data_IF_287719041841
#
_entry.id   IF_287719041841
#
_cell.length_a   1.000
_cell.length_b   1.000
_cell.length_c   1.000
_cell.angle_alpha   90.00
_cell.angle_beta   90.00
_cell.angle_gamma   90.00
#
_symmetry.space_group_name_H-M   'P 1'
#
loop_
_entity.id
_entity.type
_entity.pdbx_description
1 polymer ?
#
# COMPACT_ATOMS: atom_id res chain seq x y z
N UNK A 1 2.80 -15.05 6.00
CA UNK A 1 2.98 -13.34 5.98
C UNK A 1 4.00 -13.39 4.70
N UNK A 2 3.06 -13.17 3.73
CA UNK A 2 4.20 -13.43 2.36
C UNK A 2 5.21 -11.90 1.46
N UNK A 3 4.00 -11.10 1.78
CA UNK A 3 4.23 -9.87 1.05
C UNK A 3 3.91 -8.13 1.75
N UNK A 4 4.63 -7.44 2.04
CA UNK A 4 4.43 -6.01 2.30
C UNK A 4 4.65 -5.08 1.17
N UNK A 5 4.30 -3.83 1.34
CA UNK A 5 4.13 -2.57 0.31
C UNK A 5 4.63 -1.60 1.32
N UNK A 6 6.14 -1.11 1.08
CA UNK A 6 6.76 -0.06 1.47
C UNK A 6 6.70 0.82 0.93
N UNK A 7 6.52 2.42 1.75
CA UNK A 7 5.92 2.77 3.12
C UNK A 7 5.06 2.18 3.43
N UNK A 8 5.17 1.42 4.66
CA UNK A 8 3.87 0.91 5.67
C UNK A 8 3.16 2.02 6.59
N UNK A 9 1.65 1.80 6.56
CA UNK A 9 1.37 2.24 7.62
C UNK A 9 1.81 2.17 9.08
N UNK A 10 2.07 2.99 9.59
CA UNK A 10 2.70 3.07 11.27
C UNK A 10 3.78 1.72 11.66
N UNK A 11 4.84 1.91 10.79
CA UNK A 11 5.98 1.24 10.59
C UNK A 11 7.22 2.01 10.18
N UNK A 12 8.02 2.24 10.45
CA UNK A 12 9.22 2.52 10.27
C UNK A 12 9.96 2.03 9.69
N UNK A 13 10.64 2.75 8.65
CA UNK A 13 11.84 2.16 7.31
C UNK A 13 11.12 0.86 6.77
N UNK A 14 11.95 -0.16 6.53
CA UNK A 14 11.55 -1.42 5.65
C UNK A 14 11.03 -2.40 6.61
N UNK A 15 9.42 -2.98 6.22
CA UNK A 15 8.68 -3.61 6.81
C UNK A 15 9.69 -5.03 6.82
N UNK A 16 9.00 -6.07 8.26
CA UNK A 16 9.61 -6.86 8.07
C UNK A 16 8.80 -7.70 8.40
N UNK A 17 8.46 -9.57 8.16
CA UNK A 17 7.97 -10.35 7.98
C UNK A 17 6.57 -10.14 8.91
N UNK A 18 6.58 -9.52 9.95
CA UNK A 18 5.94 -9.31 11.22
C UNK A 18 4.53 -8.03 11.25
N UNK A 19 5.28 -7.75 10.09
CA UNK A 19 3.92 -6.44 9.73
C UNK A 19 2.81 -6.92 8.44
N UNK A 20 3.55 -7.86 8.12
CA UNK A 20 2.81 -8.57 6.63
C UNK A 20 1.87 -9.03 6.98
N UNK A 21 0.29 -8.17 6.73
CA UNK A 21 -0.76 -8.52 6.87
C UNK A 21 -1.85 -8.69 6.00
N UNK A 22 -3.04 -9.62 6.42
CA UNK A 22 -3.81 -9.42 4.58
C UNK A 22 -5.12 -8.51 5.28
N UNK A 23 -5.53 -7.55 3.86
CA UNK A 23 -6.45 -6.33 4.26
C UNK A 23 -7.48 -7.28 3.43
N UNK A 24 -8.81 -6.45 4.66
CA UNK A 24 -10.56 -7.14 3.95
C UNK A 24 -11.31 -6.32 3.45
N UNK A 25 -12.31 -6.26 3.05
CA UNK A 25 -13.46 -5.48 2.84
C UNK A 25 -13.74 -4.31 3.74
N UNK A 26 -14.02 -4.89 5.46
CA UNK A 26 -14.09 -4.04 6.36
C UNK A 26 -13.09 -3.55 6.89
N UNK A 27 -11.93 -4.31 6.33
CA UNK A 27 -10.56 -3.78 7.59
C UNK A 27 -9.52 -3.43 6.05
N UNK A 28 -9.44 -2.44 5.20
CA UNK A 28 -8.82 -2.50 4.35
C UNK A 28 -7.30 -1.91 4.61
N UNK A 29 -7.08 -1.71 5.82
CA UNK A 29 -5.59 -1.28 6.41
C UNK A 29 -5.36 -2.84 7.29
N UNK A 30 -6.32 -3.79 7.45
CA UNK A 30 -5.58 -4.92 8.59
C UNK A 30 -6.07 -4.34 10.11
N UNK A 31 -5.11 -4.18 10.69
CA UNK A 31 -5.30 -3.91 11.88
C UNK A 31 -4.36 -3.04 12.28
N UNK A 32 -3.94 -2.40 11.48
CA UNK A 32 -3.55 -0.92 12.00
C UNK A 32 -4.36 0.03 12.29
N UNK A 33 -4.49 0.65 13.27
CA UNK A 33 -5.25 1.54 13.44
C UNK A 33 -4.74 3.11 12.84
N UNK A 34 -5.53 3.55 12.09
CA UNK A 34 -5.28 4.92 11.36
C UNK A 34 -5.14 5.98 12.03
N UNK A 35 -5.91 6.01 12.84
CA UNK A 35 -6.08 7.67 13.82
C UNK A 35 -4.37 7.38 14.56
N UNK A 36 -4.31 6.55 14.90
CA UNK A 36 -3.04 6.39 16.05
C UNK A 36 -1.92 6.02 15.39
N UNK A 37 -1.51 5.84 14.44
CA UNK A 37 -0.14 5.84 13.01
C UNK A 37 0.04 6.44 12.15
N UNK A 38 -1.01 7.58 12.04
CA UNK A 38 -1.18 9.06 11.21
C UNK A 38 0.32 9.39 11.52
N UNK A 39 0.85 10.20 12.34
CA UNK A 39 1.72 10.95 12.65
C UNK A 39 3.62 10.43 12.88
N UNK A 40 3.12 8.99 12.71
CA UNK A 40 4.60 8.04 12.51
C UNK A 40 4.78 7.69 11.74
N UNK A 41 3.98 7.66 10.74
CA UNK A 41 4.16 6.91 8.97
C UNK A 41 5.13 7.69 7.99
N UNK A 42 5.50 7.20 6.94
CA UNK A 42 5.93 8.26 5.99
C UNK A 42 5.30 7.85 4.66
N UNK A 43 4.84 8.68 3.82
CA UNK A 43 4.23 8.72 2.97
C UNK A 43 5.22 8.28 1.57
N UNK A 44 4.43 7.66 0.77
CA UNK A 44 5.47 7.76 -0.50
C UNK A 44 4.92 8.81 -1.25
N UNK A 45 5.77 9.91 -1.73
CA UNK A 45 5.54 10.73 -2.06
C UNK A 45 4.65 10.70 -4.00
N UNK A 46 3.68 11.77 -3.84
CA UNK A 46 2.92 11.63 -5.00
C UNK A 46 3.71 13.07 -6.24
N UNK A 47 3.74 12.65 -7.24
CA UNK A 47 4.52 13.26 -8.47
C UNK A 47 3.58 14.14 -8.84
N UNK A 48 3.64 15.24 -9.67
CA UNK A 48 2.87 16.17 -10.13
C UNK A 48 2.25 15.53 -11.49
N UNK A 49 2.49 14.75 -11.79
CA UNK A 49 1.21 14.00 -12.54
C UNK A 49 0.31 12.74 -11.90
N UNK A 50 0.45 12.53 -11.07
CA UNK A 50 -0.50 11.66 -10.01
C UNK A 50 -0.03 10.19 -9.75
N UNK A 51 1.53 10.30 -10.08
CA UNK A 51 1.96 8.87 -10.02
C UNK A 51 2.68 8.83 -9.02
N UNK A 52 2.67 7.46 -8.48
CA UNK A 52 3.55 7.34 -7.20
C UNK A 52 4.32 5.80 -6.95
N UNK A 53 5.51 5.58 -6.28
CA UNK A 53 5.91 4.52 -5.83
C UNK A 53 6.08 3.68 -5.15
N UNK A 54 5.75 2.41 -4.79
CA UNK A 54 5.78 1.47 -3.44
C UNK A 54 6.73 0.24 -3.70
N UNK A 55 7.18 0.02 -2.85
CA UNK A 55 8.44 -0.95 -3.13
C UNK A 55 7.75 -2.49 -2.39
N UNK A 56 7.10 -3.64 -3.37
CA UNK A 56 6.52 -4.77 -2.83
C UNK A 56 7.79 -5.86 -2.36
N UNK A 57 7.66 -6.29 -1.05
CA UNK A 57 8.90 -7.23 -0.49
C UNK A 57 8.14 -7.99 0.11
N UNK A 58 8.42 -10.12 -0.64
CA UNK A 58 7.79 -10.81 -0.37
C UNK A 58 9.23 -11.52 0.98
N UNK A 59 8.70 -12.12 1.47
CA UNK A 59 9.44 -12.92 2.58
C UNK A 59 8.98 -15.10 2.44
N UNK A 60 8.38 -15.03 1.51
CA UNK A 60 8.32 -16.42 1.02
C UNK A 60 8.15 -16.92 -0.55
N UNK A 61 8.06 -17.40 -1.33
CA UNK A 61 8.17 -17.74 -2.52
C UNK A 61 7.26 -18.26 -2.66
N UNK A 62 6.83 -17.90 -4.32
CA UNK A 62 5.53 -18.84 -4.97
C UNK A 62 4.54 -17.70 -4.93
N UNK A 63 2.84 -17.85 -5.30
CA UNK A 63 1.62 -17.56 -5.45
C UNK A 63 1.59 -16.56 -3.79
N UNK A 64 2.11 -16.79 -2.72
CA UNK A 64 1.93 -16.11 -1.19
C UNK A 64 2.72 -14.99 -1.59
N UNK A 65 3.88 -15.10 -2.14
CA UNK A 65 5.07 -14.15 -2.32
C UNK A 65 4.59 -12.99 -3.03
N UNK A 66 3.64 -13.69 -3.63
CA UNK A 66 3.28 -12.64 -4.75
C UNK A 66 3.46 -10.55 -4.31
N UNK A 67 4.49 -10.64 -4.88
CA UNK A 67 4.67 -8.94 -5.34
C UNK A 67 4.09 -8.43 -6.56
N UNK A 68 3.17 -8.89 -6.97
CA UNK A 68 2.02 -8.32 -7.99
C UNK A 68 0.83 -7.44 -7.34
N UNK A 69 0.31 -6.77 -7.60
CA UNK A 69 -0.80 -5.80 -6.55
C UNK A 69 -2.09 -6.78 -7.48
N UNK A 70 -3.35 -6.44 -6.92
CA UNK A 70 -4.24 -7.10 -7.24
C UNK A 70 -5.28 -5.86 -7.10
N UNK A 71 -5.47 -5.18 -6.04
CA UNK A 71 -6.26 -4.10 -5.73
C UNK A 71 -5.09 -3.25 -5.03
N UNK A 72 -5.58 -1.68 -5.35
CA UNK A 72 -5.30 -0.18 -5.09
C UNK A 72 -6.27 0.44 -4.76
N UNK A 73 -7.09 0.68 -3.35
CA UNK A 73 -8.29 1.09 -3.25
C UNK A 73 -7.50 2.63 -2.38
N UNK A 74 -8.46 3.76 -2.94
CA UNK A 74 -7.89 5.21 -2.34
C UNK A 74 -9.03 5.32 -1.28
N UNK A 75 -8.62 6.04 -0.38
CA UNK A 75 -8.97 6.73 0.76
C UNK A 75 -8.68 8.37 0.43
N UNK A 76 -9.26 9.24 0.14
CA UNK A 76 -8.92 10.68 -0.26
C UNK A 76 -8.97 11.27 0.91
N UNK A 77 -9.46 10.76 1.99
CA UNK A 77 -10.05 11.54 3.70
C UNK A 77 -8.59 10.74 3.90
N UNK A 78 -8.28 10.04 4.08
CA UNK A 78 -7.05 9.47 4.77
C UNK A 78 -7.29 9.20 5.88
N UNK A 79 -8.06 8.62 6.08
CA UNK A 79 -8.54 8.18 7.69
C UNK A 79 -8.51 6.39 7.62
N UNK A 80 -9.18 6.44 6.50
CA UNK A 80 -8.70 4.33 6.29
C UNK A 80 -10.43 4.19 6.32
N UNK A 81 -11.44 5.04 6.55
CA UNK A 81 -12.90 4.53 6.16
C UNK A 81 -13.48 4.73 4.88
N UNK A 82 -13.15 5.26 3.56
CA UNK A 82 -13.46 5.85 2.85
C UNK A 82 -12.97 4.81 1.30
N UNK A 83 -12.56 4.03 1.19
CA UNK A 83 -12.09 3.60 -0.06
C UNK A 83 -12.87 3.64 -1.42
N UNK A 84 -13.42 4.76 -1.83
CA UNK A 84 -14.21 4.73 -2.82
C UNK A 84 -13.33 4.88 -4.12
N UNK A 85 -11.49 5.02 -4.41
CA UNK A 85 -11.30 5.57 -5.62
C UNK A 85 -10.55 4.16 -5.77
N UNK A 86 -10.11 4.04 -6.92
CA UNK A 86 -8.81 2.96 -7.48
C UNK A 86 -7.93 3.85 -8.24
N UNK A 87 -6.36 3.49 -7.23
CA UNK A 87 -5.19 3.28 -8.16
C UNK A 87 -4.75 2.66 -8.96
N UNK A 88 -4.24 3.11 -10.41
CA UNK A 88 -4.35 1.90 -11.58
C UNK A 88 -2.72 1.63 -11.53
N UNK A 89 -2.18 0.25 -11.70
CA UNK A 89 -0.78 -0.09 -11.44
C UNK A 89 -0.55 -0.15 -12.86
N UNK A 90 0.82 0.91 -12.96
CA UNK A 90 1.17 0.98 -14.73
C UNK A 90 2.39 -0.35 -14.42
N UNK A 91 3.07 -0.03 -13.49
CA UNK A 91 4.30 -0.90 -13.27
C UNK A 91 4.05 -1.84 -12.01
N UNK A 92 4.17 -3.14 -12.45
CA UNK A 92 3.68 -4.46 -11.65
C UNK A 92 5.09 -5.36 -11.29
N UNK A 93 4.26 -5.74 -10.43
CA UNK A 93 5.73 -6.87 -9.98
C UNK A 93 5.55 -8.54 -10.35
N UNK A 94 6.83 -9.14 -10.00
CA UNK A 94 5.97 -10.82 -10.08
C UNK A 94 5.05 -11.08 -9.08
N UNK A 95 4.10 -11.92 -9.64
CA UNK A 95 2.82 -12.46 -8.84
C UNK A 95 3.28 -13.69 -8.69
N UNK A 96 4.54 -14.41 -8.70
CA UNK A 96 4.93 -15.89 -8.19
C UNK A 96 6.44 -15.81 -8.57
N UNK A 97 7.12 -15.05 -7.45
CA UNK A 97 8.41 -15.14 -7.32
C UNK A 97 9.19 -16.39 -6.90
N UNK A 98 10.20 -16.72 -7.48
CA UNK A 98 10.94 -17.69 -6.99
C UNK A 98 11.76 -17.97 -5.70
N UNK A 99 12.00 -16.60 -5.52
CA UNK A 99 12.94 -16.72 -4.19
C UNK A 99 12.04 -15.31 -3.23
N UNK A 100 12.83 -14.67 -2.22
CA UNK A 100 12.63 -13.40 -1.48
C UNK A 100 13.60 -12.52 -2.29
N UNK A 101 13.16 -11.42 -2.44
CA UNK A 101 13.16 -10.04 -2.71
C UNK A 101 12.33 -9.07 -2.94
N UNK A 102 12.58 -8.16 -3.55
CA UNK A 102 12.01 -6.79 -3.89
C UNK A 102 11.45 -6.40 -5.26
N UNK A 103 10.43 -5.82 -5.65
CA UNK A 103 10.02 -4.70 -7.19
C UNK A 103 9.67 -3.55 -6.07
N UNK A 104 10.27 -2.93 -7.09
CA UNK A 104 9.16 -1.26 -7.20
C UNK A 104 8.33 -1.73 -8.38
N UNK A 105 7.44 -0.85 -7.96
CA UNK A 105 5.79 -0.56 -8.27
C UNK A 105 5.52 1.07 -8.81
N UNK A 106 4.92 1.18 -9.61
CA UNK A 106 4.46 2.20 -10.07
C UNK A 106 2.95 2.31 -10.27
N UNK A 107 2.04 3.12 -9.62
CA UNK A 107 0.78 3.23 -9.25
C UNK A 107 0.27 4.73 -9.90
N UNK A 108 -0.73 4.41 -10.07
CA UNK A 108 -1.49 6.05 -10.73
C UNK A 108 -2.64 6.58 -10.29
N UNK A 109 -2.57 7.60 -9.28
CA UNK A 109 -3.84 7.94 -8.81
C UNK A 109 -5.46 8.47 -9.59
N UNK A 110 -6.08 7.97 -9.45
CA UNK A 110 -7.58 9.06 -10.21
C UNK A 110 -7.46 10.22 -10.52
N UNK A 111 -7.45 10.58 -12.12
CA UNK A 111 -7.64 11.92 -12.74
C UNK A 111 -8.27 12.60 -11.63
N UNK A 112 -7.98 13.89 -11.36
CA UNK A 112 -8.38 15.13 -10.28
C UNK A 112 -8.88 14.65 -8.75
N UNK A 113 -7.74 13.64 -8.30
CA UNK A 113 -7.97 13.06 -7.21
C UNK A 113 -7.30 14.12 -6.06
N UNK A 114 -8.06 14.46 -5.33
CA UNK A 114 -7.54 15.53 -4.08
C UNK A 114 -7.23 14.87 -2.48
N UNK A 115 -6.73 14.79 -1.91
CA UNK A 115 -6.01 14.42 -1.11
C UNK A 115 -6.48 15.33 0.10
N UNK A 116 -6.63 14.58 0.89
CA UNK A 116 -7.36 15.81 2.86
C UNK A 116 -6.84 15.40 3.65
N UNK A 117 -6.25 13.93 4.01
CA UNK A 117 -6.05 13.38 4.85
C UNK A 117 -4.24 13.22 5.39
N UNK A 118 -3.82 12.27 6.26
CA UNK A 118 -2.06 12.51 6.67
C UNK A 118 -2.40 13.52 7.83
N UNK A 119 -0.80 13.08 8.15
CA UNK A 119 -0.71 14.70 9.12
C UNK A 119 -0.31 15.68 8.46
N UNK A 120 -0.22 16.01 7.52
CA UNK A 120 0.08 17.09 6.08
C UNK A 120 -1.56 17.88 5.68
N UNK A 121 -2.99 17.32 6.31
CA UNK A 121 -3.79 17.48 5.47
C UNK A 121 -4.01 17.16 4.43
N UNK A 122 -2.67 16.62 3.99
CA UNK A 122 -2.70 16.49 2.26
C UNK A 122 -2.32 14.92 1.45
N UNK A 123 -2.38 14.03 2.05
CA UNK A 123 -2.04 12.77 1.91
C UNK A 123 -3.27 11.99 1.74
N UNK A 124 -3.65 11.17 0.86
CA UNK A 124 -4.54 10.37 1.08
C UNK A 124 -3.81 8.14 0.96
N UNK A 125 -4.73 7.97 1.79
CA UNK A 125 -4.85 6.44 2.13
C UNK A 125 -4.93 5.31 1.03
N UNK A 126 -4.30 4.34 0.88
CA UNK A 126 -4.00 3.69 -0.19
C UNK A 126 -4.16 2.14 0.26
N UNK A 127 -4.97 1.35 -0.12
CA UNK A 127 -5.08 -0.13 0.62
C UNK A 127 -4.96 -0.56 -0.65
N UNK A 128 -3.14 -1.35 -0.49
CA UNK A 128 -2.20 -2.48 -1.23
C UNK A 128 -2.87 -4.05 -0.86
N UNK A 129 -3.50 -4.23 -2.02
CA UNK A 129 -3.38 -5.82 -1.69
C UNK A 129 -2.40 -6.61 -2.64
N UNK A 130 -2.00 -7.91 -2.68
CA UNK A 130 -1.32 -8.40 -4.10
C UNK A 130 -2.22 -9.52 -4.12
N UNK A 131 -1.59 -10.31 -5.35
CA UNK A 131 -2.27 -11.59 -5.83
C UNK A 131 -2.11 -12.52 -4.91
N UNK A 132 -1.47 -12.84 -4.13
CA UNK A 132 -1.31 -13.39 -2.94
C UNK A 132 -2.28 -13.27 -1.92
N UNK A 133 -3.28 -12.10 -1.48
CA UNK A 133 -4.10 -11.52 -0.48
C UNK A 133 -3.29 -10.97 0.56
N UNK A 134 -2.17 -10.69 0.61
CA UNK A 134 -1.51 -9.50 1.45
C UNK A 134 -1.19 -8.40 1.17
N UNK A 135 -1.03 -7.85 2.20
CA UNK A 135 -0.84 -6.38 1.71
C UNK A 135 -1.04 -5.13 3.21
N UNK A 136 -1.05 -4.15 2.98
CA UNK A 136 -1.25 -3.03 3.74
C UNK A 136 -1.20 -2.20 3.46
N UNK A 137 -1.88 -1.36 4.32
CA UNK A 137 -2.30 0.40 3.55
C UNK A 137 -0.94 1.39 3.71
N UNK A 138 -0.57 2.46 2.66
CA UNK A 138 0.56 3.18 2.42
C UNK A 138 -0.52 4.72 2.35
N UNK A 139 0.21 5.79 3.20
CA UNK A 139 0.10 6.84 2.47
C UNK A 139 0.83 7.50 1.43
N UNK A 140 0.34 8.39 1.04
CA UNK A 140 0.54 8.76 -0.87
C UNK A 140 0.47 10.16 -1.00
#
# INVERSE_FOLDING_TARGET
AHAAFAPVLGVAGTPARSDVQRPKTNAPCGKTDVATTMASSTAAPLAADGSFTVTATNFNPGRDGSRAVKTALVDTTGTGQSFAGTATVTTNGDGRPKTDGSDTLTLQMPAGTTCTGGADGASCLVSLTSTGGFGNCVYV
#
